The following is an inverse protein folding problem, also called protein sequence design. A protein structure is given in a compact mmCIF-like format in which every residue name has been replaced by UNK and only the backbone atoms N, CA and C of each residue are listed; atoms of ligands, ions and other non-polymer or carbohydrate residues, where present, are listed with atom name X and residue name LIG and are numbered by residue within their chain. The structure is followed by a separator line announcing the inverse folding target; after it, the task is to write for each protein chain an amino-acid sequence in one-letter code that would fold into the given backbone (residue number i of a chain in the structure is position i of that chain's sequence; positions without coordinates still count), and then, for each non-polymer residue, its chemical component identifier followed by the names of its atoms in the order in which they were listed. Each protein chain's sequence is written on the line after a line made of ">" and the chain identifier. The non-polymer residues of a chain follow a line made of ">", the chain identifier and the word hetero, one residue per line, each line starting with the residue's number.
data_IF_898120590054
#
_entry.id   IF_898120590054
#
_cell.length_a   1.000
_cell.length_b   1.000
_cell.length_c   1.000
_cell.angle_alpha   90.00
_cell.angle_beta   90.00
_cell.angle_gamma   90.00
#
_symmetry.space_group_name_H-M   'P 1'
#
loop_
_entity.id
_entity.type
_entity.pdbx_description
1 polymer ?
#
# COMPACT_ATOMS: atom_id res chain seq x y z
N UNK A 1 37.49 11.08 -8.76
CA UNK A 1 36.77 10.32 -9.67
C UNK A 1 35.54 9.46 -8.34
N UNK A 2 34.02 9.67 -8.42
CA UNK A 2 32.96 9.31 -7.63
C UNK A 2 32.43 8.39 -8.27
N UNK A 3 32.10 7.49 -8.42
CA UNK A 3 30.99 6.42 -8.45
C UNK A 3 29.89 5.78 -7.51
N UNK A 4 28.95 5.53 -8.02
CA UNK A 4 27.67 4.82 -7.50
C UNK A 4 27.28 4.29 -7.85
N UNK A 5 27.10 2.41 -8.12
CA UNK A 5 26.21 1.14 -8.77
C UNK A 5 25.50 1.02 -7.90
N UNK A 6 24.31 0.39 -8.16
CA UNK A 6 23.56 -0.55 -7.73
C UNK A 6 22.69 -1.36 -8.74
N UNK A 7 22.07 -2.46 -8.32
CA UNK A 7 21.37 -3.36 -9.04
C UNK A 7 19.62 -3.28 -7.95
N UNK A 8 18.77 -2.93 -8.44
CA UNK A 8 17.31 -2.88 -8.08
C UNK A 8 17.04 -4.19 -8.48
N UNK A 9 16.25 -5.23 -7.69
CA UNK A 9 15.63 -6.64 -8.22
C UNK A 9 13.58 -5.83 -7.57
N UNK A 10 12.70 -6.37 -8.34
CA UNK A 10 11.33 -5.97 -8.32
C UNK A 10 10.73 -7.47 -8.21
N UNK A 11 10.91 -7.88 -6.80
CA UNK A 11 10.06 -9.09 -6.82
C UNK A 11 8.53 -9.61 -6.29
N UNK A 12 8.07 -10.50 -6.87
CA UNK A 12 6.67 -11.39 -6.97
C UNK A 12 7.02 -11.84 -4.91
N UNK A 13 5.74 -10.83 -4.02
CA UNK A 13 6.59 -11.17 -2.79
C UNK A 13 5.33 -12.94 -2.82
N UNK A 14 4.82 -13.00 -3.35
CA UNK A 14 4.17 -14.41 -3.36
C UNK A 14 4.88 -15.65 -3.99
N UNK A 15 5.80 -15.49 -4.97
CA UNK A 15 6.38 -16.48 -5.51
C UNK A 15 8.25 -16.41 -5.01
N UNK A 16 8.30 -15.45 -5.04
CA UNK A 16 10.02 -14.72 -4.81
C UNK A 16 10.82 -14.28 -6.32
N UNK A 17 10.12 -14.80 -7.05
CA UNK A 17 10.51 -14.39 -8.47
C UNK A 17 10.73 -12.86 -8.88
N UNK A 18 11.66 -12.68 -9.49
CA UNK A 18 12.05 -11.47 -9.86
C UNK A 18 11.48 -11.27 -11.42
N UNK A 19 10.84 -9.90 -11.00
CA UNK A 19 9.51 -9.65 -12.28
C UNK A 19 10.79 -8.91 -13.01
N UNK A 20 11.08 -8.13 -12.22
CA UNK A 20 11.98 -6.96 -13.25
C UNK A 20 13.65 -6.44 -12.84
N UNK A 21 14.86 -6.62 -13.34
CA UNK A 21 16.27 -6.22 -12.36
C UNK A 21 16.40 -5.05 -13.65
N UNK A 22 17.19 -3.98 -13.01
CA UNK A 22 18.14 -3.01 -13.78
C UNK A 22 19.48 -2.90 -12.30
N UNK A 23 20.55 -2.63 -13.46
CA UNK A 23 21.77 -2.35 -12.70
C UNK A 23 21.94 -0.86 -13.41
N UNK A 24 22.32 -0.11 -12.53
CA UNK A 24 22.89 1.40 -12.88
C UNK A 24 23.94 2.02 -12.23
N UNK A 25 24.66 2.33 -13.31
CA UNK A 25 26.21 2.97 -12.28
C UNK A 25 26.35 4.19 -12.82
N UNK A 26 26.66 5.33 -11.95
CA UNK A 26 26.40 6.96 -12.35
C UNK A 26 28.21 7.11 -11.63
N UNK A 27 28.76 8.01 -12.73
CA UNK A 27 29.92 8.15 -12.03
C UNK A 27 30.47 9.74 -12.48
N UNK A 28 30.94 10.31 -11.58
CA UNK A 28 30.71 12.54 -11.37
C UNK A 28 32.56 12.07 -11.30
N UNK A 29 33.42 12.86 -12.23
CA UNK A 29 34.81 13.29 -12.08
C UNK A 29 34.54 14.46 -11.37
N UNK A 30 35.32 14.34 -9.73
CA UNK A 30 36.24 16.03 -9.15
C UNK A 30 36.62 16.40 -10.38
N UNK A 31 36.06 17.74 -10.68
CA UNK A 31 37.32 18.89 -11.34
C UNK A 31 36.48 19.69 -12.77
N UNK A 32 35.26 18.98 -13.35
CA UNK A 32 34.49 19.63 -14.29
C UNK A 32 33.00 18.90 -14.11
N UNK A 33 32.25 19.33 -13.46
CA UNK A 33 30.80 19.17 -13.66
C UNK A 33 30.30 19.62 -14.69
N UNK A 34 29.77 18.78 -15.83
CA UNK A 34 29.11 19.10 -17.11
C UNK A 34 30.23 20.48 -18.10
N UNK A 35 31.06 20.46 -18.77
CA UNK A 35 31.06 21.29 -19.23
C UNK A 35 30.28 22.21 -20.41
N UNK A 36 29.33 22.69 -19.68
CA UNK A 36 28.64 23.73 -20.38
C UNK A 36 29.74 25.18 -20.08
N UNK A 37 29.65 25.62 -21.30
CA UNK A 37 30.89 26.88 -21.97
C UNK A 37 30.61 27.79 -20.59
N UNK A 38 29.27 27.74 -19.74
CA UNK A 38 29.02 29.01 -18.81
C UNK A 38 30.08 28.43 -17.54
N UNK A 39 30.40 27.35 -17.16
CA UNK A 39 31.05 26.84 -15.94
C UNK A 39 32.68 27.72 -16.25
N UNK A 40 33.62 27.48 -17.49
CA UNK A 40 34.36 27.52 -17.63
C UNK A 40 34.76 29.44 -17.72
N UNK A 41 33.97 30.09 -17.95
CA UNK A 41 33.69 31.58 -18.09
C UNK A 41 33.85 31.76 -16.58
N UNK A 42 33.65 31.30 -15.89
CA UNK A 42 33.01 31.96 -14.47
C UNK A 42 34.30 31.73 -13.82
N UNK A 43 35.11 31.17 -14.16
CA UNK A 43 36.55 31.15 -13.24
C UNK A 43 37.04 30.51 -12.02
N UNK A 44 36.00 30.25 -11.45
CA UNK A 44 35.92 29.61 -10.52
C UNK A 44 36.31 27.96 -10.24
N UNK A 45 37.64 27.37 -10.34
CA UNK A 45 37.70 26.65 -9.97
C UNK A 45 37.41 26.24 -8.25
N UNK A 46 36.05 26.14 -8.01
CA UNK A 46 35.67 26.06 -6.80
C UNK A 46 36.15 24.40 -6.31
N UNK A 47 36.98 24.88 -5.54
CA UNK A 47 37.52 23.38 -4.30
C UNK A 47 35.97 22.90 -4.15
N UNK A 48 35.76 21.55 -5.16
CA UNK A 48 34.15 20.92 -5.10
C UNK A 48 34.95 20.12 -4.00
N UNK A 49 34.11 20.51 -2.89
CA UNK A 49 34.40 19.70 -1.75
C UNK A 49 33.79 17.91 -1.94
N UNK A 50 34.72 16.96 -1.32
CA UNK A 50 34.49 15.75 -1.99
C UNK A 50 33.09 15.38 -1.63
N UNK A 51 32.50 15.35 -0.61
CA UNK A 51 30.82 15.61 0.27
C UNK A 51 29.81 16.12 -0.96
N UNK A 52 30.34 17.53 -1.70
CA UNK A 52 29.14 18.07 -2.59
C UNK A 52 29.20 16.80 -4.30
N UNK A 53 30.48 16.40 -4.42
CA UNK A 53 30.45 15.34 -4.99
C UNK A 53 29.40 14.38 -5.39
N UNK A 54 29.88 13.68 -4.00
CA UNK A 54 29.27 12.56 -3.32
C UNK A 54 27.81 12.58 -3.72
N UNK A 55 27.18 13.90 -2.53
CA UNK A 55 25.38 14.39 -2.81
C UNK A 55 25.18 14.48 -4.63
N UNK A 56 25.88 15.19 -5.32
CA UNK A 56 25.50 15.61 -7.09
C UNK A 56 25.03 14.14 -7.54
N UNK A 57 26.20 13.15 -7.12
CA UNK A 57 26.13 11.69 -7.74
C UNK A 57 25.05 11.07 -7.81
N UNK A 58 24.54 11.13 -6.27
CA UNK A 58 23.51 10.40 -5.64
C UNK A 58 22.26 11.10 -6.28
N UNK A 59 22.46 12.24 -5.92
CA UNK A 59 20.78 13.39 -6.69
C UNK A 59 20.54 12.70 -7.90
N UNK A 60 21.49 12.53 -9.22
CA UNK A 60 21.66 12.25 -10.40
C UNK A 60 21.12 10.39 -10.52
N UNK A 61 22.13 9.74 -9.58
CA UNK A 61 21.98 8.30 -9.66
C UNK A 61 20.24 7.90 -9.33
N UNK A 62 19.54 8.68 -7.90
CA UNK A 62 18.87 8.41 -7.76
C UNK A 62 17.32 8.54 -8.75
N UNK A 63 17.45 9.87 -9.00
CA UNK A 63 16.74 10.48 -10.53
C UNK A 63 16.71 9.19 -11.69
N UNK A 64 17.75 9.10 -12.15
CA UNK A 64 18.04 8.11 -13.23
C UNK A 64 17.50 6.66 -12.97
N UNK A 65 17.83 5.93 -11.97
CA UNK A 65 17.31 4.56 -11.08
C UNK A 65 16.05 4.79 -11.02
N UNK A 66 14.96 6.23 -10.79
CA UNK A 66 13.45 6.22 -10.39
C UNK A 66 13.05 6.45 -11.65
N UNK A 67 13.46 6.81 -13.07
CA UNK A 67 12.89 6.70 -14.09
C UNK A 67 13.16 5.03 -15.33
N UNK A 68 14.22 4.24 -15.15
CA UNK A 68 13.95 2.90 -14.85
C UNK A 68 12.96 2.38 -14.76
N UNK A 69 12.74 2.51 -13.36
CA UNK A 69 11.30 1.55 -12.59
C UNK A 69 10.11 1.19 -13.31
N UNK A 70 10.00 -0.05 -13.69
CA UNK A 70 8.62 0.24 -15.08
C UNK A 70 7.48 0.75 -14.62
N UNK A 71 6.40 1.58 -15.20
CA UNK A 71 4.85 2.32 -14.26
C UNK A 71 4.79 0.73 -14.49
N UNK A 72 3.54 0.58 -13.44
CA UNK A 72 2.78 -0.73 -13.00
C UNK A 72 1.86 -1.01 -14.05
N UNK A 73 1.11 0.28 -14.28
CA UNK A 73 0.46 0.53 -15.42
C UNK A 73 0.76 0.12 -16.73
N UNK A 74 1.95 0.10 -17.13
CA UNK A 74 2.46 -0.17 -18.21
C UNK A 74 3.06 -1.65 -18.79
N UNK A 75 3.48 -2.28 -17.39
CA UNK A 75 4.13 -3.43 -17.05
C UNK A 75 3.10 -4.70 -17.11
N UNK A 76 1.65 -4.39 -16.23
CA UNK A 76 0.70 -4.93 -16.34
C UNK A 76 -0.59 -4.91 -16.82
N UNK A 77 -0.45 -4.22 -18.51
CA UNK A 77 -1.54 -4.21 -19.34
C UNK A 77 -1.98 -5.73 -19.02
N UNK A 78 -2.92 -6.13 -18.79
CA UNK A 78 -4.02 -7.00 -19.49
C UNK A 78 -3.98 -7.86 -18.23
N UNK A 79 -2.74 -8.46 -17.80
CA UNK A 79 -3.39 -9.83 -16.30
C UNK A 79 -3.58 -9.63 -15.16
N UNK A 80 -3.59 -8.74 -14.54
CA UNK A 80 -3.43 -8.46 -12.97
C UNK A 80 -3.87 -6.94 -12.35
N UNK A 81 -5.25 -7.18 -12.58
CA UNK A 81 -6.49 -6.32 -12.06
C UNK A 81 -6.40 -6.39 -10.80
N UNK A 82 -6.20 -5.66 -9.92
CA UNK A 82 -6.71 -5.47 -8.51
C UNK A 82 -7.87 -5.60 -8.74
N UNK A 83 -8.97 -6.88 -6.90
CA UNK A 83 -10.33 -6.30 -6.73
C UNK A 83 -10.52 -4.75 -6.36
N UNK A 84 -11.06 -4.35 -7.13
CA UNK A 84 -12.22 -3.29 -6.77
C UNK A 84 -13.21 -3.13 -5.81
N UNK A 85 -12.97 -2.48 -4.43
CA UNK A 85 -14.46 -2.35 -4.41
C UNK A 85 -14.71 -1.02 -4.27
N UNK A 86 -16.18 -0.77 -4.39
CA UNK A 86 -16.38 0.52 -5.12
C UNK A 86 -17.32 0.65 -3.91
N UNK A 87 -17.80 0.23 -2.77
CA UNK A 87 -18.75 0.52 -2.08
C UNK A 87 -18.63 -0.54 -0.24
N UNK A 88 -18.29 0.30 0.75
CA UNK A 88 -18.57 -1.01 2.33
C UNK A 88 -19.36 -0.11 2.80
N UNK A 89 -20.52 -1.14 3.56
CA UNK A 89 -21.53 -0.31 4.52
C UNK A 89 -21.19 -0.97 5.71
N UNK A 90 -22.15 -0.62 6.78
CA UNK A 90 -22.19 -1.03 7.99
C UNK A 90 -23.13 -0.39 9.11
N UNK A 91 -24.07 -0.74 9.69
CA UNK A 91 -25.15 -0.49 10.94
C UNK A 91 -24.05 0.26 11.84
N UNK A 92 -22.69 0.10 11.78
CA UNK A 92 -22.22 1.15 12.93
C UNK A 92 -22.26 2.77 12.53
N UNK A 93 -22.71 3.34 13.79
CA UNK A 93 -22.91 4.73 13.62
C UNK A 93 -21.69 5.51 14.54
N UNK A 94 -21.43 6.76 14.10
CA UNK A 94 -20.11 7.72 14.99
C UNK A 94 -20.62 7.40 16.32
N UNK A 95 -19.62 7.04 17.26
CA UNK A 95 -20.07 6.97 18.87
C UNK A 95 -20.90 5.94 19.57
N UNK A 96 -20.95 5.02 18.65
CA UNK A 96 -22.44 3.93 18.74
C UNK A 96 -21.09 2.83 19.96
N UNK A 97 -21.40 3.10 21.25
CA UNK A 97 -20.96 1.33 22.23
C UNK A 97 -21.75 0.17 22.10
N UNK A 98 -21.19 -0.65 21.58
CA UNK A 98 -21.49 -2.52 21.38
C UNK A 98 -21.47 -2.88 22.52
N UNK A 99 -22.11 -3.41 22.90
CA UNK A 99 -22.52 -4.48 23.54
C UNK A 99 -22.43 -6.14 23.57
N UNK A 100 -22.37 -6.82 24.28
CA UNK A 100 -22.62 -8.39 24.14
C UNK A 100 -23.51 -8.93 23.26
N UNK A 101 -23.75 -9.71 22.28
CA UNK A 101 -24.45 -10.28 21.62
C UNK A 101 -25.71 -8.93 21.03
N UNK A 102 -24.59 -8.03 20.61
CA UNK A 102 -24.90 -6.93 19.57
C UNK A 102 -24.55 -7.34 18.18
N UNK A 103 -24.81 -7.28 16.99
CA UNK A 103 -24.71 -7.56 15.62
C UNK A 103 -23.81 -6.55 14.69
N UNK A 104 -22.62 -6.60 14.58
CA UNK A 104 -22.23 -5.58 13.41
C UNK A 104 -22.26 -6.17 11.78
N UNK A 105 -22.82 -6.21 11.22
CA UNK A 105 -23.54 -6.08 9.91
C UNK A 105 -22.53 -5.54 9.10
N UNK A 106 -21.81 -6.42 7.79
CA UNK A 106 -20.84 -5.31 6.80
C UNK A 106 -22.07 -5.52 5.40
N UNK A 107 -22.13 -5.09 4.44
CA UNK A 107 -22.18 -5.22 3.10
C UNK A 107 -21.01 -4.52 2.45
N UNK A 108 -20.93 -5.17 1.61
CA UNK A 108 -19.71 -4.54 0.38
C UNK A 108 -19.92 -4.96 -0.93
N UNK A 109 -19.84 -3.82 -1.73
CA UNK A 109 -19.96 -4.00 -3.22
C UNK A 109 -18.52 -3.72 -3.99
N UNK A 110 -18.11 -4.82 -5.21
CA UNK A 110 -17.12 -4.66 -5.75
C UNK A 110 -17.34 -5.85 -6.89
N UNK A 111 -15.82 -6.75 -7.17
CA UNK A 111 -15.84 -7.02 -8.63
C UNK A 111 -16.51 -8.60 -8.06
N UNK A 112 -17.19 -9.06 -8.64
CA UNK A 112 -18.01 -10.33 -8.39
C UNK A 112 -17.18 -11.56 -8.68
N UNK A 113 -18.09 -13.24 -8.05
CA UNK A 113 -16.98 -13.85 -7.79
C UNK A 113 -15.43 -14.33 -7.36
N UNK A 114 -15.72 -13.14 -6.13
CA UNK A 114 -13.94 -12.91 -5.48
C UNK A 114 -15.03 -14.04 -4.03
N UNK A 115 -13.37 -14.19 -3.10
CA UNK A 115 -13.46 -13.88 -1.61
C UNK A 115 -13.84 -12.91 -1.01
N UNK A 116 -14.79 -12.68 -0.20
CA UNK A 116 -14.94 -11.55 0.58
C UNK A 116 -14.78 -12.09 2.06
N UNK A 117 -14.30 -11.21 2.73
CA UNK A 117 -13.87 -11.02 4.05
C UNK A 117 -14.08 -9.81 4.35
N UNK A 118 -14.11 -9.48 6.01
CA UNK A 118 -13.97 -8.50 6.80
C UNK A 118 -13.04 -8.45 8.29
N UNK A 119 -12.48 -7.51 8.63
CA UNK A 119 -11.60 -7.03 9.46
C UNK A 119 -12.34 -6.34 10.89
N UNK A 120 -12.33 -6.03 11.79
CA UNK A 120 -11.99 -5.45 12.67
C UNK A 120 -11.16 -4.82 13.34
N UNK A 121 -10.35 -3.69 12.70
CA UNK A 121 -9.03 -3.46 12.89
C UNK A 121 -8.16 -4.40 13.26
N UNK A 122 -7.06 -4.59 14.11
CA UNK A 122 -6.25 -5.60 13.98
C UNK A 122 -6.88 -6.63 15.18
N UNK A 123 -8.13 -6.69 15.41
CA UNK A 123 -8.51 -7.39 16.50
C UNK A 123 -9.15 -8.79 16.10
N UNK A 124 -10.13 -8.48 15.14
CA UNK A 124 -10.82 -9.64 14.66
C UNK A 124 -10.56 -9.81 13.05
N UNK A 125 -9.81 -10.64 12.50
CA UNK A 125 -9.43 -10.54 11.07
C UNK A 125 -10.17 -11.89 10.23
N UNK A 126 -10.47 -11.64 8.85
CA UNK A 126 -10.90 -12.78 8.15
C UNK A 126 -12.41 -13.30 8.30
N UNK A 127 -13.32 -11.79 8.78
CA UNK A 127 -14.56 -12.72 9.30
C UNK A 127 -15.40 -12.36 7.94
N UNK A 128 -15.96 -14.09 7.48
CA UNK A 128 -16.18 -14.13 6.05
C UNK A 128 -17.62 -13.31 5.54
N UNK A 129 -17.60 -12.51 4.44
CA UNK A 129 -18.52 -12.40 3.75
C UNK A 129 -19.06 -13.41 2.46
N UNK A 130 -20.46 -13.32 2.71
CA UNK A 130 -21.17 -14.68 1.47
C UNK A 130 -21.13 -13.34 0.10
N UNK A 131 -20.96 -13.73 -1.18
CA UNK A 131 -21.66 -13.00 -2.18
C UNK A 131 -23.26 -13.91 -2.17
N UNK A 132 -24.42 -12.62 -2.00
CA UNK A 132 -25.57 -12.83 -2.32
C UNK A 132 -26.37 -12.23 -3.42
N UNK A 133 -25.73 -11.88 -4.20
CA UNK A 133 -25.80 -11.07 -5.61
C UNK A 133 -24.19 -11.22 -6.59
N UNK A 134 -24.44 -11.00 -7.69
CA UNK A 134 -23.19 -10.87 -8.57
C UNK A 134 -22.35 -9.42 -7.61
N UNK A 135 -21.25 -9.49 -7.21
CA UNK A 135 -20.52 -8.26 -6.81
C UNK A 135 -21.23 -7.67 -5.35
N UNK A 136 -22.33 -8.45 -4.46
CA UNK A 136 -22.69 -7.82 -3.71
C UNK A 136 -22.48 -8.96 -2.10
N UNK A 137 -21.48 -8.69 -1.23
CA UNK A 137 -20.94 -9.27 -0.48
C UNK A 137 -21.23 -8.83 0.88
N UNK A 138 -22.07 -10.04 2.02
CA UNK A 138 -22.59 -9.24 3.00
C UNK A 138 -22.49 -10.31 4.31
N UNK A 139 -22.06 -9.78 5.22
CA UNK A 139 -21.91 -10.50 6.84
C UNK A 139 -22.10 -10.13 8.02
N UNK A 140 -22.06 -11.02 8.93
CA UNK A 140 -21.88 -10.40 9.98
C UNK A 140 -21.33 -10.77 11.21
N UNK A 141 -20.46 -10.08 12.22
CA UNK A 141 -20.17 -10.23 13.85
C UNK A 141 -20.96 -9.93 14.77
N UNK A 142 -20.93 -11.01 15.43
CA UNK A 142 -22.05 -11.08 16.98
C UNK A 142 -20.88 -10.94 18.35
N UNK A 143 -20.83 -9.91 18.75
CA UNK A 143 -19.72 -9.34 20.15
C UNK A 143 -19.87 -10.74 21.06
N UNK A 144 -18.94 -10.97 21.25
CA UNK A 144 -18.94 -12.08 22.73
C UNK A 144 -18.66 -11.33 23.79
N UNK A 145 -19.33 -11.78 24.84
CA UNK A 145 -19.16 -10.92 26.19
C UNK A 145 -17.35 -10.79 26.81
N UNK A 146 -16.39 -11.69 25.74
CA UNK A 146 -15.24 -11.89 25.71
C UNK A 146 -14.56 -10.76 25.07
N UNK A 147 -15.17 -9.92 24.30
CA UNK A 147 -14.45 -8.92 23.52
C UNK A 147 -14.51 -7.66 23.93
N UNK A 148 -12.79 -7.64 23.97
CA UNK A 148 -12.82 -5.86 24.17
C UNK A 148 -11.91 -5.48 22.81
N UNK A 149 -13.06 -4.46 21.91
CA UNK A 149 -12.80 -3.89 21.22
C UNK A 149 -12.99 -2.34 21.51
N UNK A 150 -11.57 -1.32 21.22
CA UNK A 150 -11.07 -0.24 21.31
C UNK A 150 -10.85 0.09 19.96
N UNK A 151 -11.87 1.49 19.66
CA UNK A 151 -12.04 2.30 18.27
C UNK A 151 -11.33 1.60 17.39
N UNK A 152 -11.93 0.43 16.33
CA UNK A 152 -11.51 -0.29 15.64
C UNK A 152 -12.26 0.33 14.00
N UNK A 153 -11.72 0.15 13.48
CA UNK A 153 -11.86 0.65 11.96
C UNK A 153 -12.63 -1.14 11.20
N UNK A 154 -13.60 -0.74 10.40
CA UNK A 154 -14.01 -2.08 9.36
C UNK A 154 -13.24 -1.92 8.35
N UNK A 155 -12.69 -2.68 7.81
CA UNK A 155 -12.05 -3.02 6.83
C UNK A 155 -12.52 -4.02 5.98
N UNK A 156 -13.30 -3.91 4.57
CA UNK A 156 -13.26 -4.38 3.77
C UNK A 156 -12.48 -4.83 2.57
N UNK A 157 -12.43 -6.67 2.81
CA UNK A 157 -11.15 -6.88 1.76
C UNK A 157 -12.11 -8.06 0.53
N UNK A 158 -11.72 -8.09 -0.57
CA UNK A 158 -12.01 -8.90 -1.49
C UNK A 158 -10.57 -9.64 -1.98
N UNK A 159 -10.56 -10.78 -1.87
CA UNK A 159 -9.37 -11.83 -2.72
C UNK A 159 -10.07 -12.51 -4.20
N UNK A 160 -8.55 -12.44 -5.22
CA UNK A 160 -9.13 -13.14 -6.25
C UNK A 160 -8.41 -14.61 -6.31
N UNK A 161 -9.09 -15.55 -6.79
CA UNK A 161 -8.07 -16.91 -7.27
C UNK A 161 -6.64 -17.13 -7.14
N UNK A 162 -5.96 -16.36 -8.32
CA UNK A 162 -4.49 -15.93 -7.33
C UNK A 162 -3.74 -14.87 -6.36
N UNK A 163 -4.89 -14.74 -5.44
CA UNK A 163 -4.31 -14.17 -4.39
C UNK A 163 -4.42 -12.94 -4.06
N UNK A 164 -4.32 -11.97 -5.20
CA UNK A 164 -4.62 -10.76 -5.06
C UNK A 164 -5.37 -10.01 -4.38
N UNK A 165 -5.40 -8.58 -3.93
CA UNK A 165 -6.20 -8.54 -2.80
C UNK A 165 -6.62 -7.15 -2.83
N UNK A 166 -8.21 -6.88 -2.80
CA UNK A 166 -8.60 -4.93 -2.73
C UNK A 166 -8.74 -4.87 -1.14
N UNK A 167 -8.65 -3.77 -0.71
CA UNK A 167 -9.18 -3.31 0.04
C UNK A 167 -10.19 -2.13 0.43
N UNK A 168 -10.57 -1.62 1.29
CA UNK A 168 -12.05 -0.39 1.44
C UNK A 168 -11.95 -0.85 3.20
N UNK A 169 -12.01 0.90 3.55
CA UNK A 169 -12.13 1.04 5.08
C UNK A 169 -13.63 1.87 4.72
N UNK A 170 -14.42 1.59 6.23
CA UNK A 170 -14.97 2.14 6.51
C UNK A 170 -15.08 3.47 7.18
N UNK A 171 -15.83 4.90 6.97
CA UNK A 171 -15.24 6.05 6.90
C UNK A 171 -16.27 6.30 8.41
N UNK A 172 -17.62 6.30 8.44
CA UNK A 172 -18.40 7.03 9.32
C UNK A 172 -18.74 6.09 10.50
N UNK A 173 -17.72 5.35 11.20
CA UNK A 173 -17.79 4.71 12.42
C UNK A 173 -16.49 3.76 12.65
N UNK A 174 -16.52 3.42 14.00
CA UNK A 174 -15.39 2.50 14.47
C UNK A 174 -16.66 1.68 15.34
N UNK A 175 -15.85 0.67 15.53
CA UNK A 175 -16.94 -0.79 16.37
C UNK A 175 -15.76 -0.06 17.58
N UNK A 176 -16.55 -0.19 18.46
CA UNK A 176 -15.88 0.42 20.03
C UNK A 176 -17.26 -0.79 20.82
N UNK A 177 -16.87 -1.35 22.38
CA UNK A 177 -17.04 -1.93 23.27
C UNK A 177 -17.26 -1.09 24.42
N UNK A 178 -18.84 -1.31 24.94
CA UNK A 178 -19.35 -0.90 26.14
C UNK A 178 -18.58 -1.64 27.58
N UNK A 179 -17.70 -1.06 27.87
CA UNK A 179 -16.73 -1.54 29.22
C UNK A 179 -17.74 -1.40 30.61
N UNK A 180 -19.11 -0.69 30.63
CA UNK A 180 -19.74 -0.52 31.69
C UNK A 180 -20.68 -1.52 32.01
N UNK A 181 -21.25 -2.68 30.52
CA UNK A 181 -22.07 -3.49 30.95
C UNK A 181 -21.31 -4.59 31.61
N UNK A 182 -20.03 -4.64 32.38
CA UNK A 182 -19.35 -6.12 33.23
C UNK A 182 -19.36 -6.19 35.04
N UNK A 183 -21.18 -6.12 34.94
CA UNK A 183 -21.37 -6.63 36.35
C UNK A 183 -22.13 -7.86 36.37
#
# INVERSE_FOLDING_TARGET
>A
ETSIQAKIDMLDLRTGDILWETEHKEMTYSGILSPTIVDIVQGQLANVNVHQAYFKTAEVFSVNMMKEIPDPADSWKGEIRLPEITYIETNLKPNLKLKPNDRIYVSLKGDPGLTGYFDIGSWKSNIPLKEIVPGLYTGSYTIKASDKVTNSLIIGTLKSKNGLTGKKFYKNGMAQFDSSSTN
#
